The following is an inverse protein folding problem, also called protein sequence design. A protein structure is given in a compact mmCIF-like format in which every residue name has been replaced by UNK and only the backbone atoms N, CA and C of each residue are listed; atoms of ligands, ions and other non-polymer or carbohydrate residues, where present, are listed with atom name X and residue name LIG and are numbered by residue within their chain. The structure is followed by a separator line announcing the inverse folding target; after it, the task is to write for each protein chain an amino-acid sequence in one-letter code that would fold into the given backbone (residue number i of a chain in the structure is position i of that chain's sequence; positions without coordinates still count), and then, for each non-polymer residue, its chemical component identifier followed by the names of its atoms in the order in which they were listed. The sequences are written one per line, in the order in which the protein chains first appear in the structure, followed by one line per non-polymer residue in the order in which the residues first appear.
data_IF_618083026862
#
_entry.id   IF_618083026862
#
_cell.length_a   1.000
_cell.length_b   1.000
_cell.length_c   1.000
_cell.angle_alpha   90.00
_cell.angle_beta   90.00
_cell.angle_gamma   90.00
#
_symmetry.space_group_name_H-M   'P 1'
#
loop_
_entity.id
_entity.type
_entity.pdbx_description
1 polymer ?
#
# COMPACT_ATOMS: atom_id res chain seq x y z
N UNK A 1 12.83 2.31 -6.50
CA UNK A 1 13.82 2.73 -5.05
C UNK A 1 12.87 1.53 -3.80
N UNK A 2 13.97 1.55 -2.93
CA UNK A 2 13.53 0.31 -2.11
C UNK A 2 12.32 1.22 -0.67
N UNK A 3 12.61 2.56 -1.03
CA UNK A 3 11.29 3.05 0.37
C UNK A 3 10.18 3.02 -0.18
N UNK A 4 9.95 3.29 -1.59
CA UNK A 4 8.98 3.05 -2.57
C UNK A 4 8.35 1.81 -3.06
N UNK A 5 8.77 0.73 -2.33
CA UNK A 5 8.06 -0.91 -2.48
C UNK A 5 7.48 -1.25 -1.53
N UNK A 6 6.74 -0.30 -0.04
CA UNK A 6 5.99 -0.73 0.31
C UNK A 6 4.41 -1.06 -0.39
N UNK A 7 3.97 -0.12 -0.80
CA UNK A 7 2.87 -0.18 -1.91
C UNK A 7 2.91 -1.31 -2.59
N UNK A 8 3.72 -1.02 -3.55
CA UNK A 8 3.99 -2.80 -4.20
C UNK A 8 4.28 -4.16 -3.50
N UNK A 9 4.72 -3.89 -2.69
CA UNK A 9 5.08 -5.53 -1.64
C UNK A 9 3.70 -5.77 -1.04
N UNK A 10 2.91 -5.16 -0.49
CA UNK A 10 1.87 -5.13 0.10
C UNK A 10 0.62 -5.96 -0.87
N UNK A 11 0.57 -4.82 -2.13
CA UNK A 11 -0.15 -5.74 -2.88
C UNK A 11 0.21 -6.63 -3.50
N UNK A 12 1.65 -7.43 -3.86
CA UNK A 12 1.85 -8.90 -4.24
C UNK A 12 1.48 -9.78 -3.37
N UNK A 13 2.01 -9.60 -1.66
CA UNK A 13 1.24 -10.06 -0.18
C UNK A 13 -0.17 -10.74 -0.78
N UNK A 14 -0.99 -9.26 -0.57
CA UNK A 14 -2.91 -9.62 -0.85
C UNK A 14 -2.59 -10.19 -2.03
N UNK A 15 -1.90 -10.06 -3.33
CA UNK A 15 -2.43 -10.65 -4.54
C UNK A 15 -2.12 -12.10 -4.55
N UNK A 16 -1.08 -12.78 -3.86
CA UNK A 16 -0.54 -14.02 -3.87
C UNK A 16 -1.30 -14.83 -2.28
N UNK A 17 -2.36 -14.16 -1.34
CA UNK A 17 -3.02 -14.58 -0.41
C UNK A 17 -4.44 -14.86 -1.24
N UNK A 18 -5.11 -13.94 -1.73
CA UNK A 18 -6.26 -13.82 -2.62
C UNK A 18 -6.76 -14.51 -3.70
N UNK A 19 -5.51 -15.15 -4.60
CA UNK A 19 -5.18 -15.24 -6.10
C UNK A 19 -6.32 -14.72 -6.79
N UNK A 20 -6.22 -13.58 -6.97
CA UNK A 20 -7.46 -12.60 -7.47
C UNK A 20 -8.91 -12.58 -7.11
N UNK A 21 -9.05 -13.30 -6.03
CA UNK A 21 -10.38 -12.86 -5.38
C UNK A 21 -11.28 -11.77 -4.89
N UNK A 22 -9.89 -10.86 -4.66
CA UNK A 22 -9.89 -9.35 -4.94
C UNK A 22 -9.28 -8.72 -5.83
N UNK A 23 -9.99 -7.90 -6.14
CA UNK A 23 -9.18 -6.91 -6.95
C UNK A 23 -8.02 -6.11 -6.24
N UNK A 24 -6.73 -6.30 -6.82
CA UNK A 24 -5.58 -6.09 -6.24
C UNK A 24 -5.02 -5.03 -7.21
N UNK A 25 -4.41 -3.72 -6.56
CA UNK A 25 -4.10 -3.07 -8.06
C UNK A 25 -2.43 -2.47 -7.27
N UNK A 26 -1.21 -2.72 -8.00
CA UNK A 26 0.19 -2.14 -7.39
C UNK A 26 0.58 -2.93 -6.88
N UNK A 27 1.49 -4.17 -7.61
CA UNK A 27 2.10 -4.89 -7.11
C UNK A 27 3.43 -5.05 -7.26
N UNK A 28 4.15 -5.75 -6.89
CA UNK A 28 5.73 -5.59 -7.47
C UNK A 28 5.87 -6.10 -8.85
N UNK A 29 5.27 -7.11 -9.75
CA UNK A 29 5.01 -7.46 -11.05
C UNK A 29 4.36 -6.51 -11.93
N UNK A 30 3.17 -5.58 -11.29
CA UNK A 30 2.39 -4.51 -12.13
C UNK A 30 2.23 -3.46 -11.41
N UNK A 31 3.14 -2.43 -11.13
CA UNK A 31 3.55 -1.69 -9.85
C UNK A 31 2.59 -0.27 -10.58
N UNK A 32 1.80 0.01 -9.82
CA UNK A 32 1.36 1.49 -9.67
C UNK A 32 2.43 2.68 -9.79
N UNK A 33 2.30 3.79 -10.51
CA UNK A 33 3.34 4.80 -10.03
C UNK A 33 2.80 6.05 -10.77
N UNK A 34 3.70 7.25 -10.87
CA UNK A 34 2.85 8.52 -10.75
C UNK A 34 2.43 8.27 -12.35
N UNK A 35 3.12 7.55 -13.44
CA UNK A 35 2.65 7.97 -14.67
C UNK A 35 1.14 7.39 -15.20
N UNK A 36 1.09 6.08 -14.63
CA UNK A 36 -0.12 5.12 -14.22
C UNK A 36 -1.30 5.42 -13.64
N UNK A 37 -0.91 6.15 -12.69
CA UNK A 37 -1.91 6.50 -11.64
C UNK A 37 -3.31 6.74 -11.63
N UNK A 38 -3.42 7.61 -12.91
CA UNK A 38 -4.68 8.45 -13.20
C UNK A 38 -5.64 6.97 -13.97
N UNK A 39 -5.07 7.01 -15.26
CA UNK A 39 -5.72 5.50 -15.50
C UNK A 39 -5.78 4.13 -15.21
N UNK A 40 -5.09 4.23 -13.78
CA UNK A 40 -5.37 2.98 -13.09
C UNK A 40 -6.35 3.59 -12.07
N UNK A 41 -6.88 4.67 -11.51
CA UNK A 41 -8.07 4.99 -10.71
C UNK A 41 -8.99 4.90 -11.36
N UNK A 42 -9.06 5.73 -13.07
CA UNK A 42 -10.22 6.20 -14.05
C UNK A 42 -10.65 4.13 -14.33
N UNK A 43 -9.96 3.36 -13.90
CA UNK A 43 -9.85 2.05 -14.24
C UNK A 43 -10.89 0.99 -13.02
N UNK A 44 -9.95 1.65 -12.35
CA UNK A 44 -10.88 1.25 -11.10
C UNK A 44 -12.57 1.49 -10.44
N UNK A 45 -12.35 2.75 -10.65
CA UNK A 45 -13.98 3.63 -10.66
C UNK A 45 -15.04 3.02 -11.42
N UNK A 46 -14.27 2.55 -12.73
CA UNK A 46 -15.22 2.33 -13.92
C UNK A 46 -15.73 0.63 -13.85
N UNK A 47 -14.79 -0.03 -13.12
CA UNK A 47 -15.06 -1.72 -12.94
C UNK A 47 -15.51 -1.83 -11.83
N UNK A 48 -15.25 -0.91 -10.40
CA UNK A 48 -15.68 -1.27 -9.13
C UNK A 48 -15.80 -0.18 -8.81
N UNK A 49 -17.26 0.86 -9.18
CA UNK A 49 -18.15 1.59 -8.87
C UNK A 49 -18.16 1.47 -7.46
N UNK A 50 -18.75 0.96 -6.67
CA UNK A 50 -19.12 0.67 -4.94
C UNK A 50 -18.51 -0.43 -4.13
N UNK A 51 -17.28 -0.09 -4.46
CA UNK A 51 -15.91 -0.92 -3.84
C UNK A 51 -14.84 0.50 -3.31
N UNK A 52 -14.90 0.04 -1.65
CA UNK A 52 -13.70 1.36 -1.01
C UNK A 52 -12.57 0.73 -1.78
N UNK A 53 -11.98 2.03 -1.70
CA UNK A 53 -10.64 1.80 -2.14
C UNK A 53 -9.50 2.22 -1.26
N UNK A 54 -8.88 1.32 -0.72
CA UNK A 54 -7.58 1.47 0.19
C UNK A 54 -6.69 2.04 -0.25
N UNK A 55 -5.93 2.83 -0.19
CA UNK A 55 -4.48 3.40 -0.53
C UNK A 55 -3.57 2.92 -0.06
N UNK A 56 -2.01 2.61 -0.07
CA UNK A 56 -1.05 1.91 0.76
C UNK A 56 -0.10 2.42 0.06
N UNK A 57 0.83 3.02 0.97
CA UNK A 57 2.53 3.89 0.90
C UNK A 57 3.25 4.27 1.83
N UNK A 58 4.37 4.26 1.68
CA UNK A 58 5.51 4.44 2.61
C UNK A 58 5.07 6.43 3.01
N UNK A 59 5.48 6.75 3.93
CA UNK A 59 5.93 7.43 4.45
C UNK A 59 6.57 8.27 5.56
N UNK A 60 7.40 9.37 5.46
CA UNK A 60 8.40 9.98 6.24
C UNK A 60 7.59 10.16 7.09
N UNK A 61 8.17 10.34 8.66
CA UNK A 61 7.67 10.48 10.17
C UNK A 61 9.05 11.09 11.02
N UNK A 62 8.72 11.03 12.42
CA UNK A 62 10.03 11.30 13.18
C UNK A 62 10.72 10.30 13.48
N UNK A 63 11.49 10.09 13.92
CA UNK A 63 12.21 9.13 14.43
C UNK A 63 11.68 8.40 15.48
N UNK A 64 11.04 8.94 16.06
CA UNK A 64 10.24 8.43 17.86
C UNK A 64 9.30 7.47 16.68
N UNK A 65 8.41 7.88 15.72
CA UNK A 65 7.53 7.24 14.74
C UNK A 65 8.11 5.85 13.69
N UNK A 66 9.60 5.95 13.94
CA UNK A 66 9.38 5.41 13.00
C UNK A 66 9.19 3.66 13.13
N UNK A 67 8.71 2.97 11.76
CA UNK A 67 8.23 2.05 11.89
C UNK A 67 7.05 1.63 12.51
N UNK A 68 6.36 2.73 12.52
CA UNK A 68 4.70 3.14 12.96
C UNK A 68 4.01 2.76 11.77
N UNK A 69 2.43 2.05 11.87
CA UNK A 69 1.72 2.24 11.11
C UNK A 69 0.71 2.89 10.85
N UNK A 70 0.52 3.63 10.12
CA UNK A 70 -0.88 4.38 10.06
C UNK A 70 -1.89 4.34 9.28
N UNK A 71 -3.55 3.92 9.90
CA UNK A 71 -4.27 4.07 8.75
C UNK A 71 -5.72 4.63 9.26
N UNK A 72 -6.09 5.35 8.12
CA UNK A 72 -7.89 6.27 8.69
C UNK A 72 -8.22 5.87 7.43
N UNK A 73 -9.54 6.72 7.75
CA UNK A 73 -10.29 7.32 6.53
C UNK A 73 -10.25 8.39 5.45
N UNK A 74 -10.67 8.61 4.57
CA UNK A 74 -9.80 9.56 3.61
C UNK A 74 -9.11 9.14 2.58
N UNK A 75 -8.64 10.05 1.51
CA UNK A 75 -7.73 9.71 0.69
C UNK A 75 -6.00 10.23 0.88
N UNK A 76 -5.26 9.21 0.36
CA UNK A 76 -3.85 9.91 0.55
C UNK A 76 -3.12 10.37 -0.87
N UNK A 77 -2.28 11.51 -0.69
CA UNK A 77 -2.07 11.94 -2.23
C UNK A 77 -0.31 11.08 -2.55
N UNK A 78 -0.32 10.08 -3.41
CA UNK A 78 0.52 9.22 -2.87
C UNK A 78 2.25 9.97 -3.77
N UNK A 79 3.46 9.30 -2.74
CA UNK A 79 4.83 10.13 -2.68
C UNK A 79 5.09 11.53 -2.37
N UNK A 80 4.04 12.23 -1.35
CA UNK A 80 3.78 13.16 -0.80
C UNK A 80 5.23 13.79 -0.20
N UNK A 81 5.87 12.64 0.59
CA UNK A 81 7.19 13.04 0.64
C UNK A 81 8.64 12.93 -0.20
N UNK A 82 8.19 13.04 -1.57
CA UNK A 82 8.71 13.33 -2.31
C UNK A 82 9.03 14.43 -3.87
N UNK A 83 7.87 15.35 -2.79
CA UNK A 83 7.76 16.82 -3.56
C UNK A 83 6.74 16.28 -5.43
N UNK A 84 5.94 15.03 -5.18
CA UNK A 84 4.97 14.59 -6.38
C UNK A 84 4.03 14.97 -5.53
N UNK A 85 3.16 16.39 -6.40
CA UNK A 85 1.59 16.85 -6.67
C UNK A 85 0.90 15.35 -7.42
N UNK A 86 1.00 13.94 -6.75
CA UNK A 86 0.01 13.53 -7.53
C UNK A 86 -1.46 13.53 -6.75
N UNK A 87 -2.15 13.20 -7.55
CA UNK A 87 -3.86 13.01 -7.23
C UNK A 87 -4.25 12.77 -5.76
N UNK A 88 -4.79 12.98 -4.88
CA UNK A 88 -5.52 12.14 -3.88
C UNK A 88 -6.18 10.62 -4.26
N UNK A 89 -5.86 9.70 -3.76
CA UNK A 89 -6.68 8.33 -4.30
C UNK A 89 -6.98 7.48 -2.65
N UNK A 90 -8.37 7.04 -2.76
CA UNK A 90 -8.70 6.21 -1.71
C UNK A 90 -9.53 6.36 -0.68
N UNK A 91 -10.67 5.78 -0.42
CA UNK A 91 -11.40 6.31 0.72
C UNK A 91 -11.19 6.03 2.34
N UNK A 92 -9.77 4.82 1.98
CA UNK A 92 -8.85 4.57 3.56
C UNK A 92 -7.71 4.82 2.74
N UNK A 93 -6.83 4.73 3.81
CA UNK A 93 -5.38 4.90 3.72
C UNK A 93 -5.29 3.92 4.99
N UNK A 94 -3.53 3.56 4.38
CA UNK A 94 -2.48 2.71 5.55
C UNK A 94 -1.26 3.12 4.98
N UNK A 95 -0.77 3.75 6.19
CA UNK A 95 1.03 4.05 5.70
C UNK A 95 1.65 3.33 6.39
N UNK A 96 3.25 3.39 6.09
CA UNK A 96 4.18 2.60 7.06
C UNK A 96 5.10 3.94 7.21
N UNK A 97 6.28 4.35 8.12
CA UNK A 97 6.68 5.43 8.17
C UNK A 97 8.13 4.35 7.93
N UNK A 98 8.67 4.33 6.68
CA UNK A 98 9.73 3.52 6.54
C UNK A 98 11.29 4.36 6.63
N UNK A 99 11.02 5.93 6.87
CA UNK A 99 12.02 6.89 7.33
C UNK A 99 11.83 8.04 7.96
N UNK A 100 12.92 8.96 8.14
CA UNK A 100 12.80 9.61 9.49
C UNK A 100 12.96 11.34 8.74
N UNK A 101 11.80 12.31 8.32
CA UNK A 101 12.53 13.39 7.39
C UNK A 101 13.52 13.93 7.82
N UNK A 102 14.08 14.39 6.81
CA UNK A 102 15.55 15.56 6.81
C UNK A 102 15.62 16.49 5.69
N UNK A 103 16.56 17.04 5.97
CA UNK A 103 16.66 17.94 4.67
C UNK A 103 17.09 17.62 3.20
N UNK A 104 17.49 16.58 3.21
CA UNK A 104 18.00 15.33 2.26
C UNK A 104 17.27 14.19 1.99
N UNK A 105 16.22 14.10 2.52
CA UNK A 105 14.86 12.98 2.27
C UNK A 105 14.65 11.83 1.35
N UNK A 106 14.60 12.52 0.11
CA UNK A 106 14.75 12.52 -0.93
C UNK A 106 15.79 11.55 -1.23
N UNK A 107 16.95 11.74 -0.63
CA UNK A 107 18.40 10.72 -0.87
C UNK A 107 18.02 9.65 0.43
N UNK A 108 17.06 9.53 1.48
CA UNK A 108 17.06 8.82 2.09
C UNK A 108 16.21 7.59 1.44
N UNK A 109 15.37 7.23 0.76
CA UNK A 109 14.61 6.45 0.45
C UNK A 109 14.82 5.81 -0.70
N UNK A 110 16.01 6.02 -1.41
CA UNK A 110 16.79 5.84 -1.98
C UNK A 110 17.91 4.67 -1.51
N UNK A 111 17.96 5.20 0.04
CA UNK A 111 19.14 4.48 0.77
C UNK A 111 17.92 3.39 1.58
N UNK A 112 17.19 3.66 1.69
CA UNK A 112 15.66 2.95 2.51
C UNK A 112 16.54 1.39 2.54
N UNK A 113 16.92 0.49 3.57
CA UNK A 113 17.29 -0.68 3.37
C UNK A 113 15.68 -1.66 3.57
N UNK A 114 15.67 -2.58 2.72
CA UNK A 114 15.05 -3.07 2.32
C UNK A 114 14.10 -4.20 3.94
N UNK A 115 15.32 -3.72 4.80
CA UNK A 115 14.79 -4.68 6.32
C UNK A 115 13.87 -3.59 7.24
N UNK A 116 13.48 -2.13 6.31
CA UNK A 116 13.00 -1.50 7.14
C UNK A 116 11.88 -1.15 6.59
N UNK A 117 11.16 -1.86 5.26
CA UNK A 117 10.20 -1.86 4.78
C UNK A 117 9.91 -3.44 4.99
N UNK A 118 10.45 -4.60 5.01
CA UNK A 118 9.77 -5.97 4.83
C UNK A 118 8.79 -5.69 6.09
N UNK A 119 8.97 -5.71 7.11
CA UNK A 119 8.36 -5.65 8.35
C UNK A 119 6.91 -5.01 8.44
N UNK A 120 7.15 -3.97 7.83
CA UNK A 120 5.97 -3.32 7.73
C UNK A 120 5.11 -3.66 6.58
N UNK A 121 5.88 -3.60 5.62
CA UNK A 121 4.63 -4.72 4.63
C UNK A 121 3.98 -5.79 4.94
N UNK A 122 4.52 -6.68 5.81
CA UNK A 122 4.22 -7.92 5.78
C UNK A 122 2.98 -7.87 7.24
N UNK A 123 3.75 -6.48 8.18
CA UNK A 123 1.83 -6.34 9.22
C UNK A 123 1.08 -5.59 8.12
N UNK A 124 1.28 -5.11 7.42
CA UNK A 124 -0.03 -4.14 6.60
C UNK A 124 -0.56 -5.34 6.12
N UNK A 125 -0.01 -5.72 5.23
CA UNK A 125 -0.82 -7.24 4.29
C UNK A 125 -1.81 -8.02 5.12
N UNK A 126 -0.91 -8.24 6.56
CA UNK A 126 -1.96 -9.17 7.56
C UNK A 126 -2.82 -8.49 8.14
N UNK A 127 -2.91 -7.32 8.61
CA UNK A 127 -3.99 -6.33 9.08
C UNK A 127 -4.94 -6.07 8.00
N UNK A 128 -4.53 -5.73 6.49
CA UNK A 128 -5.98 -5.50 5.79
C UNK A 128 -6.64 -6.85 5.15
N UNK A 129 -5.64 -8.38 5.17
CA UNK A 129 -5.93 -9.61 5.05
C UNK A 129 -7.20 -10.00 5.95
N UNK A 130 -6.94 -9.66 7.74
CA UNK A 130 -7.76 -9.68 8.73
C UNK A 130 -8.59 -9.20 8.63
N UNK A 131 -8.84 -8.41 7.89
CA UNK A 131 -9.83 -6.73 8.21
C UNK A 131 -10.98 -7.31 7.10
N UNK A 132 -10.44 -8.23 5.94
CA UNK A 132 -11.05 -8.86 4.76
C UNK A 132 -12.03 -9.90 5.38
N UNK A 133 -11.17 -10.99 5.61
CA UNK A 133 -11.37 -11.92 6.23
C UNK A 133 -12.42 -11.94 7.16
N UNK A 134 -12.63 -11.12 7.87
CA UNK A 134 -13.52 -11.35 9.04
C UNK A 134 -14.84 -10.45 8.37
N UNK A 135 -14.89 -9.46 7.52
CA UNK A 135 -16.13 -9.08 6.90
C UNK A 135 -16.39 -9.35 5.79
N UNK A 136 -15.64 -10.98 5.34
CA UNK A 136 -16.06 -12.00 4.79
C UNK A 136 -16.07 -13.39 5.03
N UNK A 137 -16.65 -13.47 5.72
CA UNK A 137 -16.32 -14.83 6.29
C UNK A 137 -16.60 -15.91 5.78
N UNK A 138 -17.25 -15.80 4.21
CA UNK A 138 -17.12 -17.21 3.28
C UNK A 138 -16.06 -17.19 2.72
N UNK A 139 -14.65 -16.22 2.38
CA UNK A 139 -13.83 -16.84 2.27
C UNK A 139 -12.73 -18.09 3.36
N UNK A 140 -13.38 -19.13 3.15
CA UNK A 140 -12.92 -20.56 4.35
C UNK A 140 -11.77 -20.51 3.46
N UNK A 141 -10.44 -20.25 4.02
CA UNK A 141 -9.16 -20.57 3.59
C UNK A 141 -8.97 -22.47 3.90
N UNK A 142 -10.05 -23.04 4.41
CA UNK A 142 -10.26 -24.38 5.01
C UNK A 142 -10.74 -25.33 3.52
N UNK A 143 -10.79 -24.90 2.57
CA UNK A 143 -10.97 -26.04 1.22
C UNK A 143 -10.22 -25.68 0.08
N UNK A 144 -9.15 -25.38 -0.19
CA UNK A 144 -8.46 -25.52 -1.60
C UNK A 144 -6.86 -26.40 -0.93
N UNK A 145 -6.64 -27.69 -0.97
CA UNK A 145 -5.83 -28.72 -1.28
C UNK A 145 -6.11 -29.01 -2.46
N UNK A 146 -5.02 -28.19 -3.41
CA UNK A 146 -4.38 -28.29 -4.67
C UNK A 146 -2.77 -27.35 -4.74
#
# INVERSE_FOLDING_TARGET
MTGDSLGPMVGSALEERYKKSIPVFGTLKMPVHALNLEETIDAIHLHFPDHPLIAVDASFGTKEHLGCITAGKGSLCPGAGVDKNLIAVGDFFVTGIVASFSPFSHLVLQSTRLSAVMPLASQISRGIAHAIDEIAPGYNLSSQIL
#
